data_IF_820833878841
#
_entry.id   IF_820833878841
#
_cell.length_a   1.000
_cell.length_b   1.000
_cell.length_c   1.000
_cell.angle_alpha   90.00
_cell.angle_beta   90.00
_cell.angle_gamma   90.00
#
_symmetry.space_group_name_H-M   'P 1'
#
loop_
_entity.id
_entity.type
_entity.pdbx_description
1 polymer ?
#
# COMPACT_ATOMS: atom_id res chain seq x y z
N UNK A 1 7.42 5.16 17.31
CA UNK A 1 7.38 4.80 15.73
C UNK A 1 8.47 5.67 15.44
N UNK A 2 9.58 5.44 14.74
CA UNK A 2 10.66 5.72 13.95
C UNK A 2 10.55 6.13 13.01
N UNK A 3 10.09 7.41 12.58
CA UNK A 3 9.82 7.87 11.02
C UNK A 3 11.14 8.24 10.18
N UNK A 4 11.63 7.43 9.60
CA UNK A 4 12.80 7.40 8.84
C UNK A 4 12.76 8.46 7.94
N UNK A 5 13.75 9.01 7.58
CA UNK A 5 13.87 10.06 6.30
C UNK A 5 13.06 10.01 5.09
N UNK A 6 12.21 10.78 4.54
CA UNK A 6 11.13 10.35 3.79
C UNK A 6 11.40 9.76 2.28
N UNK A 7 13.00 10.23 2.25
CA UNK A 7 13.12 9.29 0.77
C UNK A 7 13.74 7.35 1.06
N UNK A 8 13.85 7.52 2.47
CA UNK A 8 14.85 6.40 2.44
C UNK A 8 13.49 5.07 2.57
N UNK A 9 12.10 5.46 2.81
CA UNK A 9 10.46 4.70 3.58
C UNK A 9 10.41 4.07 1.80
N UNK A 10 10.30 5.34 0.70
CA UNK A 10 9.66 4.87 -0.27
C UNK A 10 10.41 3.91 -1.47
N UNK A 11 11.66 3.81 -1.13
CA UNK A 11 12.85 3.18 -1.77
C UNK A 11 12.83 1.59 -0.91
N UNK A 12 12.77 1.56 0.16
CA UNK A 12 12.19 0.02 0.90
C UNK A 12 10.85 -0.61 0.88
N UNK A 13 9.63 0.79 0.12
CA UNK A 13 8.66 0.02 -0.22
C UNK A 13 9.02 -0.60 -1.63
N UNK A 14 9.24 -0.02 -2.21
CA UNK A 14 10.07 -0.60 -3.60
C UNK A 14 10.96 -1.16 -4.06
N UNK A 15 11.73 -1.40 -3.08
CA UNK A 15 13.01 -2.70 -3.12
C UNK A 15 11.65 -4.19 -2.24
N UNK A 16 10.98 -3.86 -1.79
CA UNK A 16 9.87 -4.87 -1.22
C UNK A 16 8.56 -5.23 -1.77
N UNK A 17 8.27 -4.97 -2.68
CA UNK A 17 7.19 -4.77 -3.92
C UNK A 17 8.10 -5.24 -5.23
N UNK A 18 8.91 -4.80 -5.39
CA UNK A 18 9.70 -4.66 -7.05
C UNK A 18 8.62 -3.47 -7.58
N UNK A 19 7.96 -4.95 -8.93
CA UNK A 19 7.48 -4.50 -10.17
C UNK A 19 5.84 -3.59 -10.01
N UNK A 20 5.40 -4.51 -8.56
CA UNK A 20 4.04 -3.75 -8.10
C UNK A 20 3.90 -2.83 -7.37
N UNK A 21 5.12 -2.06 -7.37
CA UNK A 21 4.96 -1.18 -6.06
C UNK A 21 4.10 0.03 -6.86
N UNK A 22 3.91 0.67 -8.06
CA UNK A 22 3.81 1.24 -9.19
C UNK A 22 2.34 1.08 -8.91
N UNK A 23 1.73 -0.17 -9.59
CA UNK A 23 0.94 -0.71 -9.34
C UNK A 23 -0.05 -0.52 -8.15
N UNK A 24 0.68 -0.54 -7.17
CA UNK A 24 -0.23 -0.72 -5.65
C UNK A 24 -0.15 0.68 -5.02
N UNK A 25 0.92 1.85 -5.81
CA UNK A 25 0.62 2.96 -5.19
C UNK A 25 -0.53 3.71 -6.10
N UNK A 26 -0.58 3.46 -7.19
CA UNK A 26 -1.62 3.72 -7.96
C UNK A 26 -3.43 3.11 -7.71
N UNK A 27 -3.48 1.95 -7.21
CA UNK A 27 -4.80 1.24 -6.49
C UNK A 27 -4.80 2.17 -5.66
N UNK A 28 -3.84 2.13 -4.57
CA UNK A 28 -4.69 2.98 -3.29
C UNK A 28 -4.18 4.20 -3.59
N UNK A 29 -3.72 5.03 -4.21
CA UNK A 29 -4.09 6.65 -4.38
C UNK A 29 -5.74 6.71 -4.58
N UNK A 30 -6.15 5.64 -5.93
CA UNK A 30 -7.42 5.81 -6.45
C UNK A 30 -8.53 5.28 -5.10
N UNK A 31 -8.56 4.61 -3.72
CA UNK A 31 -8.69 3.89 -2.95
C UNK A 31 -9.47 5.00 -1.88
N UNK A 32 -7.61 5.80 -1.41
CA UNK A 32 -8.17 6.74 -0.89
C UNK A 32 -8.32 8.00 -1.18
N UNK A 33 -8.47 8.33 -2.47
CA UNK A 33 -9.50 9.42 -3.67
C UNK A 33 -11.43 9.36 -3.11
N UNK A 34 -11.10 8.26 -3.29
CA UNK A 34 -12.54 7.74 -3.69
C UNK A 34 -13.56 7.24 -1.80
N UNK A 35 -12.50 7.07 -0.91
CA UNK A 35 -12.70 7.05 0.64
C UNK A 35 -12.96 8.27 1.01
N UNK A 36 -11.98 9.11 1.03
CA UNK A 36 -11.85 10.52 1.93
C UNK A 36 -11.91 11.50 1.28
N UNK A 37 -11.98 11.71 -0.44
CA UNK A 37 -12.50 12.89 -0.98
C UNK A 37 -11.18 13.61 -0.79
N UNK A 38 -9.91 13.63 -0.91
CA UNK A 38 -8.48 13.98 -0.89
C UNK A 38 -7.71 13.57 -1.92
N UNK A 39 -6.86 14.13 -2.41
CA UNK A 39 -5.86 13.60 -3.18
C UNK A 39 -4.67 13.37 -2.53
N UNK A 40 -3.95 12.19 -2.85
CA UNK A 40 -2.51 12.05 -2.40
C UNK A 40 -1.57 12.56 -3.25
N UNK A 41 -0.47 13.42 -2.95
CA UNK A 41 0.46 14.14 -3.00
C UNK A 41 2.18 13.80 -3.11
N UNK A 42 1.85 12.86 -2.17
CA UNK A 42 3.24 12.29 -1.46
C UNK A 42 3.01 11.16 -0.57
N UNK A 43 3.73 10.10 -0.41
CA UNK A 43 3.90 8.47 0.69
C UNK A 43 4.92 8.87 1.11
N UNK A 44 4.66 8.37 2.47
CA UNK A 44 5.39 7.79 3.52
C UNK A 44 5.36 6.42 3.82
N UNK A 45 6.52 5.42 4.41
CA UNK A 45 6.14 4.09 4.61
C UNK A 45 6.11 4.14 6.39
N UNK A 46 4.92 3.06 6.51
CA UNK A 46 5.29 2.32 7.85
C UNK A 46 6.09 0.82 8.01
N UNK A 47 6.90 0.40 8.48
CA UNK A 47 7.16 -0.63 8.53
C UNK A 47 6.51 -1.20 9.87
N UNK A 48 5.89 -2.82 9.61
CA UNK A 48 5.13 -2.99 10.82
C UNK A 48 6.18 -4.59 11.63
N UNK A 49 5.29 -5.42 12.03
CA UNK A 49 5.92 -6.45 13.10
C UNK A 49 5.85 -7.66 12.06
N UNK A 50 6.60 -8.51 11.80
CA UNK A 50 6.69 -9.52 10.71
C UNK A 50 6.89 -8.79 9.53
N UNK A 51 7.53 -7.19 9.00
CA UNK A 51 8.47 -7.02 7.71
C UNK A 51 7.66 -6.44 7.13
N UNK A 52 6.52 -6.19 7.05
CA UNK A 52 5.24 -5.58 6.24
C UNK A 52 5.59 -4.21 5.83
N UNK A 53 5.52 -3.44 4.89
CA UNK A 53 5.89 -2.55 4.00
C UNK A 53 4.68 -1.98 3.81
N UNK A 54 3.88 -0.74 4.21
CA UNK A 54 2.76 -0.03 3.99
C UNK A 54 2.91 1.87 3.90
N UNK A 55 2.71 1.89 2.32
CA UNK A 55 2.50 3.02 2.61
C UNK A 55 1.52 4.00 3.27
N UNK A 56 1.99 5.27 3.56
CA UNK A 56 1.53 6.28 4.53
C UNK A 56 0.66 7.80 3.64
N UNK A 57 -0.17 7.92 2.96
CA UNK A 57 -0.54 8.83 1.95
C UNK A 57 0.15 10.19 3.06
N UNK A 58 0.34 11.39 2.18
CA UNK A 58 0.97 12.89 2.39
C UNK A 58 -0.57 13.57 1.34
N UNK A 59 -0.70 14.68 1.78
CA UNK A 59 -1.23 15.49 1.39
C UNK A 59 -0.64 17.31 1.58
N UNK A 60 -0.61 17.84 0.84
CA UNK A 60 0.18 19.12 0.87
C UNK A 60 -1.06 19.88 1.91
N UNK A 61 -2.11 20.29 2.12
CA UNK A 61 -2.97 20.90 2.67
C UNK A 61 -3.46 19.98 3.75
N UNK A 62 -2.96 20.55 5.15
CA UNK A 62 -3.83 19.78 6.51
C UNK A 62 -4.95 19.55 6.57
N UNK A 63 -5.84 20.04 5.64
CA UNK A 63 -7.35 19.40 5.75
C UNK A 63 -7.42 18.58 5.09
N UNK A 64 -6.78 18.51 3.72
CA UNK A 64 -6.75 17.22 3.18
C UNK A 64 -5.91 15.86 3.97
N UNK A 65 -4.62 16.34 4.50
CA UNK A 65 -4.51 15.09 5.63
C UNK A 65 -5.39 14.62 6.28
N UNK A 66 -5.92 15.56 7.28
CA UNK A 66 -7.26 15.04 8.07
C UNK A 66 -7.86 14.17 7.53
N UNK A 67 -8.68 14.49 6.29
CA UNK A 67 -9.67 13.41 5.50
C UNK A 67 -8.41 12.50 5.09
N UNK A 68 -7.33 11.94 4.67
CA UNK A 68 -6.80 10.67 4.74
C UNK A 68 -6.49 9.75 5.59
N UNK A 69 -6.19 10.65 6.77
CA UNK A 69 -6.13 10.12 8.08
C UNK A 69 -7.52 9.92 8.79
N UNK A 70 -8.40 9.87 8.68
CA UNK A 70 -9.58 9.11 8.85
C UNK A 70 -9.91 7.95 8.25
N UNK A 71 -8.99 7.59 6.85
CA UNK A 71 -9.27 6.44 6.22
C UNK A 71 -8.24 5.52 6.64
N UNK A 72 -8.48 4.50 6.61
CA UNK A 72 -7.09 3.19 7.76
C UNK A 72 -5.98 2.87 6.48
N UNK A 73 -5.16 3.58 6.40
CA UNK A 73 -4.30 3.59 4.97
C UNK A 73 -4.05 1.95 4.92
N UNK A 74 -3.96 0.86 6.49
CA UNK A 74 -3.56 -0.41 6.21
C UNK A 74 -4.73 -1.11 5.77
N UNK A 75 -5.87 -0.56 5.78
CA UNK A 75 -7.21 -1.54 5.16
C UNK A 75 -6.83 -0.98 3.68
N UNK A 76 -6.47 0.17 2.98
CA UNK A 76 -6.84 0.72 1.98
C UNK A 76 -5.49 -0.19 1.24
N UNK A 77 -3.95 -0.54 1.87
CA UNK A 77 -3.20 -0.84 0.77
C UNK A 77 -3.97 -2.43 1.19
N UNK A 78 -4.22 -3.20 1.85
CA UNK A 78 -4.85 -4.38 1.72
C UNK A 78 -5.09 -4.94 0.75
N UNK A 79 -6.66 -3.71 0.27
CA UNK A 79 -7.44 -3.94 -0.53
C UNK A 79 -6.66 -3.48 -1.89
N UNK A 80 -5.35 -2.74 -2.06
CA UNK A 80 -4.99 -2.56 -3.27
C UNK A 80 -4.11 -3.70 -3.47
N UNK A 81 -3.52 -4.27 -2.31
CA UNK A 81 -2.76 -5.50 -2.71
C UNK A 81 -3.48 -6.87 -3.71
N UNK A 82 -4.82 -6.78 -2.95
CA UNK A 82 -5.81 -7.89 -3.44
C UNK A 82 -6.33 -7.36 -4.75
N UNK A 83 -6.72 -6.54 -5.41
CA UNK A 83 -7.13 -5.84 -6.29
C UNK A 83 -5.65 -6.16 -7.46
N UNK A 84 -4.43 -6.12 -7.09
CA UNK A 84 -3.05 -5.84 -7.87
C UNK A 84 -3.12 -7.56 -8.17
N UNK A 85 -3.74 -8.11 -7.19
CA UNK A 85 -3.12 -10.09 -7.57
C UNK A 85 -4.02 -10.38 -8.19
N UNK A 86 -5.12 -9.90 -7.80
CA UNK A 86 -6.27 -10.31 -9.19
C UNK A 86 -5.92 -9.69 -10.56
N UNK A 87 -5.46 -8.96 -10.37
CA UNK A 87 -5.01 -8.18 -12.41
C UNK A 87 -3.75 -8.92 -12.65
N UNK A 88 -3.04 -9.49 -11.85
CA UNK A 88 -2.21 -10.32 -12.27
C UNK A 88 -2.95 -11.69 -12.45
N UNK A 89 -3.59 -12.12 -11.72
CA UNK A 89 -3.80 -13.75 -11.94
C UNK A 89 -4.83 -13.58 -13.08
N UNK A 90 -5.22 -12.72 -13.81
CA UNK A 90 -6.23 -12.77 -14.68
C UNK A 90 -5.18 -12.54 -16.18
N UNK A 91 -4.15 -11.66 -16.06
CA UNK A 91 -3.50 -11.21 -17.20
C UNK A 91 -1.99 -12.32 -17.64
N UNK A 92 -1.98 -13.39 -16.73
CA UNK A 92 -0.43 -13.95 -16.68
C UNK A 92 -0.88 -15.46 -15.52
N UNK A 93 -0.23 -16.13 -16.81
CA UNK A 93 -0.10 -17.70 -16.16
C UNK A 93 0.20 -17.70 -15.17
N UNK A 94 -0.13 -17.96 -13.69
CA UNK A 94 0.11 -17.89 -12.21
C UNK A 94 2.09 -18.51 -12.11
N UNK A 95 1.94 -19.86 -12.77
CA UNK A 95 3.53 -20.53 -12.97
C UNK A 95 4.44 -19.78 -13.78
N UNK A 96 4.42 -18.51 -14.39
CA UNK A 96 5.23 -17.92 -14.84
C UNK A 96 5.67 -16.78 -14.45
N UNK A 97 5.02 -16.15 -13.95
CA UNK A 97 4.94 -14.91 -12.70
C UNK A 97 5.95 -15.05 -11.33
N UNK A 98 6.41 -15.84 -11.31
CA UNK A 98 7.46 -15.83 -10.85
C UNK A 98 6.88 -15.61 -9.04
N UNK A 99 7.78 -14.85 -8.10
CA UNK A 99 6.94 -14.60 -6.68
C UNK A 99 5.78 -13.64 -6.81
N UNK A 100 5.69 -12.76 -7.39
CA UNK A 100 5.09 -11.55 -7.12
C UNK A 100 3.63 -11.48 -6.62
N UNK A 101 2.81 -12.41 -7.62
CA UNK A 101 1.20 -12.53 -7.04
C UNK A 101 1.45 -13.10 -5.24
N UNK A 102 2.28 -13.98 -5.08
CA UNK A 102 2.27 -14.91 -3.89
C UNK A 102 2.89 -13.48 -2.89
N UNK A 103 3.81 -12.65 -2.98
CA UNK A 103 3.96 -11.63 -2.32
C UNK A 103 2.92 -10.69 -2.03
N UNK A 104 2.06 -10.57 -3.05
CA UNK A 104 1.02 -9.13 -2.61
C UNK A 104 -0.26 -9.70 -2.21
N UNK A 105 -0.77 -11.20 -2.39
CA UNK A 105 -1.24 -12.03 -1.49
C UNK A 105 -1.02 -12.13 -0.31
N UNK A 106 0.45 -12.34 0.18
CA UNK A 106 0.63 -12.73 1.75
C UNK A 106 0.91 -11.02 2.05
N UNK A 107 1.14 -9.89 1.62
CA UNK A 107 0.91 -8.43 1.91
C UNK A 107 -0.40 -8.38 2.00
N UNK A 108 -1.19 -8.51 1.44
CA UNK A 108 -3.13 -8.17 1.47
C UNK A 108 -3.48 -9.26 3.20
N UNK A 109 -3.10 -10.35 2.91
CA UNK A 109 -3.17 -11.13 4.35
C UNK A 109 -2.80 -10.49 5.63
N UNK A 110 -1.75 -10.14 5.86
CA UNK A 110 -0.82 -9.51 7.08
C UNK A 110 -1.82 -7.99 7.07
N UNK A 111 -1.64 -7.30 6.32
CA UNK A 111 -2.63 -6.11 6.34
C UNK A 111 -3.88 -6.01 6.66
N UNK A 112 -4.47 -6.90 6.17
CA UNK A 112 -6.19 -7.34 6.97
C UNK A 112 -5.68 -7.84 8.47
N UNK A 113 -5.10 -8.76 9.01
CA UNK A 113 -4.59 -9.23 10.13
C UNK A 113 -4.19 -7.93 10.87
N UNK A 114 -3.55 -6.79 10.34
CA UNK A 114 -2.98 -6.14 11.18
C UNK A 114 -4.53 -4.74 10.98
N UNK A 115 -4.64 -4.77 10.24
CA UNK A 115 -5.90 -3.44 10.30
C UNK A 115 -7.39 -4.08 11.05
N UNK A 116 -7.51 -5.28 11.71
CA UNK A 116 -8.05 -5.87 12.52
C UNK A 116 -7.77 -6.08 13.48
N UNK A 117 -6.46 -5.64 13.92
CA UNK A 117 -5.80 -5.75 15.34
C UNK A 117 -5.84 -4.08 16.22
N UNK A 118 -5.72 -3.02 15.16
CA UNK A 118 -5.98 -1.82 15.88
C UNK A 118 -7.52 -1.24 15.81
#
# INVERSE_FOLDING_TARGET
>A
MTIESRKSGTDHFDATYGAASHNLQDKMSFLLLSRSGAQVEGWDTAVHIGGLVTLLPIAAASADQEKLDSVNSTSAFASAAEQAFEAFSVDCDLEDAGALPALLLKAAELAHQLAGSM
#
